data_IF_003488498986
#
_entry.id   IF_003488498986
#
_cell.length_a   1.000
_cell.length_b   1.000
_cell.length_c   1.000
_cell.angle_alpha   90.00
_cell.angle_beta   90.00
_cell.angle_gamma   90.00
#
_symmetry.space_group_name_H-M   'P 1'
#
loop_
_entity.id
_entity.type
_entity.pdbx_description
1 polymer ?
#
# COMPACT_ATOMS: atom_id res chain seq x y z
N UNK A 1 -26.34 -15.51 -5.93
CA UNK A 1 -26.21 -15.04 -4.95
C UNK A 1 -24.73 -14.58 -3.90
N UNK A 2 -24.75 -13.24 -3.54
CA UNK A 2 -23.29 -12.66 -3.04
C UNK A 2 -22.94 -12.68 -1.54
N UNK A 3 -22.03 -13.91 -0.80
CA UNK A 3 -21.57 -12.81 0.52
C UNK A 3 -21.10 -11.68 0.88
N UNK A 4 -20.61 -11.58 1.75
CA UNK A 4 -19.45 -10.61 2.44
C UNK A 4 -18.57 -11.12 2.98
N UNK A 5 -17.44 -11.13 2.86
CA UNK A 5 -16.10 -11.48 3.88
C UNK A 5 -16.23 -10.69 5.29
N UNK A 6 -16.44 -12.00 6.31
CA UNK A 6 -16.40 -11.00 7.59
C UNK A 6 -15.26 -10.49 7.98
N UNK A 7 -13.91 -10.19 7.26
CA UNK A 7 -12.60 -9.89 7.68
C UNK A 7 -12.50 -9.02 6.33
N UNK A 8 -12.86 -8.52 5.72
CA UNK A 8 -12.82 -7.33 4.53
C UNK A 8 -14.22 -6.84 4.06
N UNK A 9 -15.25 -7.30 4.29
CA UNK A 9 -16.43 -6.67 3.49
C UNK A 9 -16.49 -6.70 2.19
N UNK A 10 -15.49 -7.41 1.25
CA UNK A 10 -15.37 -7.86 0.00
C UNK A 10 -16.78 -8.58 0.00
N UNK A 11 -17.80 -8.18 -1.47
CA UNK A 11 -18.60 -8.74 -1.87
C UNK A 11 -17.90 -10.05 -2.86
N UNK A 12 -17.94 -11.24 -2.44
CA UNK A 12 -17.28 -12.35 -2.75
C UNK A 12 -18.69 -13.71 -3.43
N UNK A 13 -18.46 -14.01 -4.36
CA UNK A 13 -19.51 -14.97 -4.90
C UNK A 13 -19.57 -16.34 -3.95
N UNK A 14 -20.61 -16.68 -3.80
CA UNK A 14 -21.12 -17.89 -2.29
C UNK A 14 -20.19 -19.39 -2.83
N UNK A 15 -19.34 -19.50 -4.16
CA UNK A 15 -18.72 -20.61 -4.55
C UNK A 15 -17.24 -20.63 -4.33
N UNK A 16 -17.08 -19.25 -3.98
CA UNK A 16 -15.09 -19.42 -3.35
C UNK A 16 -15.80 -19.40 -1.85
N UNK A 17 -14.40 -21.07 -1.96
CA UNK A 17 -14.03 -20.91 -0.13
C UNK A 17 -12.96 -20.28 0.23
N UNK A 18 -12.37 -19.34 0.05
CA UNK A 18 -11.56 -17.91 0.42
C UNK A 18 -11.81 -17.14 -0.28
N UNK A 19 -11.85 -15.84 0.44
CA UNK A 19 -11.62 -14.50 -0.23
C UNK A 19 -10.61 -14.04 -1.10
N UNK A 20 -10.83 -13.86 -2.33
CA UNK A 20 -10.05 -13.06 -3.18
C UNK A 20 -9.44 -11.72 -2.64
N UNK A 21 -9.81 -11.26 -1.72
CA UNK A 21 -9.04 -9.95 -1.63
C UNK A 21 -8.28 -10.10 -0.50
N UNK A 22 -8.63 -10.68 1.15
CA UNK A 22 -7.64 -10.72 1.72
C UNK A 22 -7.70 -12.66 2.04
N UNK A 23 -7.22 -13.38 1.44
CA UNK A 23 -6.60 -14.72 1.54
C UNK A 23 -8.01 -15.61 2.22
N UNK A 24 -8.95 -15.15 3.18
CA UNK A 24 -9.86 -15.18 4.79
C UNK A 24 -10.69 -16.50 4.37
N UNK A 25 -10.17 -17.98 4.88
CA UNK A 25 -11.32 -19.35 4.89
C UNK A 25 -12.73 -18.09 4.92
N UNK A 26 -13.92 -18.83 4.18
CA UNK A 26 -15.46 -18.10 4.14
C UNK A 26 -16.24 -19.82 4.56
N UNK A 27 -16.17 -19.91 5.87
CA UNK A 27 -16.77 -20.91 6.52
C UNK A 27 -18.31 -21.72 5.80
N UNK A 28 -18.23 -22.55 5.88
CA UNK A 28 -19.84 -24.21 6.03
C UNK A 28 -19.20 -24.81 5.31
N UNK A 29 -20.19 -25.85 6.35
CA UNK A 29 -20.05 -27.16 6.76
C UNK A 29 -18.82 -27.68 7.95
N UNK A 30 -19.54 -27.78 8.94
CA UNK A 30 -18.80 -28.95 9.71
C UNK A 30 -20.14 -29.95 10.09
N UNK A 31 -19.90 -31.25 9.83
CA UNK A 31 -20.23 -32.25 10.06
C UNK A 31 -20.13 -32.94 11.28
N UNK A 32 -20.56 -33.57 12.02
CA UNK A 32 -20.85 -33.21 13.63
C UNK A 32 -19.20 -34.63 13.72
N UNK A 33 -18.77 -34.68 15.25
CA UNK A 33 -17.52 -35.04 15.54
C UNK A 33 -17.97 -36.62 15.75
N UNK A 34 -17.08 -37.44 15.88
CA UNK A 34 -17.11 -38.76 16.56
C UNK A 34 -15.95 -39.01 17.66
N UNK A 35 -16.54 -38.67 18.44
CA UNK A 35 -15.75 -38.92 19.56
C UNK A 35 -15.32 -40.75 20.10
N UNK A 36 -13.71 -40.86 20.19
CA UNK A 36 -13.52 -42.33 20.75
C UNK A 36 -11.99 -41.83 21.41
N UNK A 37 -12.83 -42.51 22.37
CA UNK A 37 -12.19 -42.25 24.12
C UNK A 37 -10.29 -43.28 24.21
N UNK A 38 -9.77 -42.61 24.59
CA UNK A 38 -8.63 -43.66 25.32
C UNK A 38 -7.85 -42.88 26.54
N UNK A 39 -7.54 -43.26 27.22
CA UNK A 39 -7.17 -42.95 28.62
C UNK A 39 -5.16 -43.57 28.61
N UNK A 40 -4.72 -42.41 29.51
CA UNK A 40 -3.62 -42.34 28.93
C UNK A 40 -2.34 -42.69 29.75
N UNK A 41 -1.38 -42.61 28.47
CA UNK A 41 0.38 -43.40 29.01
C UNK A 41 1.16 -41.64 29.33
N UNK A 42 1.69 -41.07 30.69
CA UNK A 42 2.29 -40.18 30.98
C UNK A 42 3.66 -39.82 30.83
N UNK A 43 3.89 -38.28 30.12
CA UNK A 43 5.01 -37.65 30.30
C UNK A 43 4.39 -36.64 30.30
N UNK A 44 5.29 -35.08 30.51
CA UNK A 44 5.29 -34.55 30.73
C UNK A 44 5.54 -33.67 29.04
N UNK A 45 4.49 -33.84 28.02
CA UNK A 45 5.04 -33.20 26.67
C UNK A 45 3.80 -32.15 27.03
N UNK A 46 4.31 -30.75 26.15
CA UNK A 46 3.53 -29.71 26.25
C UNK A 46 2.66 -29.65 24.81
N UNK A 47 1.38 -29.52 25.14
CA UNK A 47 0.41 -29.80 23.82
C UNK A 47 0.50 -27.97 23.56
N UNK A 48 0.42 -27.93 21.73
CA UNK A 48 0.16 -26.79 21.32
C UNK A 48 -0.98 -26.30 21.24
N UNK A 49 -1.18 -25.02 21.64
CA UNK A 49 -2.99 -24.59 21.13
C UNK A 49 -2.47 -23.29 20.57
N UNK A 50 -3.09 -23.40 19.12
CA UNK A 50 -3.34 -22.38 18.50
C UNK A 50 -4.53 -21.21 18.65
N UNK A 51 -3.84 -19.89 20.04
CA UNK A 51 -5.10 -18.97 20.11
C UNK A 51 -4.40 -18.04 19.67
N UNK A 52 -5.38 -17.49 18.33
CA UNK A 52 -5.17 -16.46 17.48
C UNK A 52 -5.40 -15.25 18.55
N UNK A 53 -4.52 -14.31 18.97
CA UNK A 53 -4.77 -13.24 19.55
C UNK A 53 -5.16 -11.91 19.28
N UNK A 54 -6.18 -11.58 19.70
CA UNK A 54 -6.80 -10.03 18.42
C UNK A 54 -5.78 -8.72 19.27
N UNK A 55 -5.23 -8.18 17.72
CA UNK A 55 -4.46 -6.68 17.50
C UNK A 55 -5.38 -5.32 18.55
N UNK A 56 -5.34 -5.00 19.22
CA UNK A 56 -6.01 -3.95 19.97
C UNK A 56 -6.09 -2.54 18.99
N UNK A 57 -7.12 -1.48 18.87
CA UNK A 57 -7.13 -0.76 17.99
C UNK A 57 -6.28 0.56 18.12
N UNK A 58 -6.16 1.40 17.26
CA UNK A 58 -6.26 3.15 17.13
C UNK A 58 -7.26 3.39 16.30
N UNK A 59 -8.05 4.42 16.96
CA UNK A 59 -9.14 5.11 16.13
C UNK A 59 -8.67 6.40 15.19
N UNK A 60 -9.38 6.90 14.10
CA UNK A 60 -9.64 8.02 14.04
C UNK A 60 -11.05 8.14 12.73
N UNK A 61 -12.31 8.80 12.73
CA UNK A 61 -13.07 8.72 11.69
C UNK A 61 -13.70 9.70 11.05
N UNK A 62 -13.92 9.35 10.24
CA UNK A 62 -15.32 10.05 9.49
C UNK A 62 -15.13 11.20 8.71
N UNK A 63 -16.57 11.61 7.62
CA UNK A 63 -17.22 10.45 7.27
C UNK A 63 -17.57 10.42 5.94
N UNK A 64 -19.10 9.91 5.44
CA UNK A 64 -19.27 9.45 4.05
C UNK A 64 -19.88 10.47 3.44
N UNK A 65 -20.25 9.77 2.17
CA UNK A 65 -21.42 10.27 1.00
C UNK A 65 -20.54 10.76 -0.35
N UNK A 66 -21.10 10.28 -1.38
CA UNK A 66 -22.39 9.15 -2.02
C UNK A 66 -22.67 9.06 -3.48
N UNK A 67 -23.43 7.99 -4.17
CA UNK A 67 -23.07 7.73 -5.58
C UNK A 67 -23.65 8.63 -6.62
N UNK A 68 -23.06 8.38 -7.78
CA UNK A 68 -24.19 7.78 -8.81
C UNK A 68 -23.55 7.64 -10.26
N UNK A 69 -24.04 7.35 -10.83
CA UNK A 69 -23.82 6.03 -12.21
C UNK A 69 -24.30 6.13 -13.24
N UNK A 70 -23.76 5.76 -14.67
CA UNK A 70 -24.43 5.63 -15.85
C UNK A 70 -23.65 7.30 -16.36
N UNK A 71 -22.69 7.39 -18.05
CA UNK A 71 -22.94 6.68 -18.88
C UNK A 71 -22.68 6.69 -20.11
N UNK A 72 -22.04 6.15 -21.03
CA UNK A 72 -21.83 6.44 -22.73
C UNK A 72 -21.68 7.28 -23.54
N UNK A 73 -20.44 7.21 -24.48
CA UNK A 73 -20.33 7.86 -25.90
C UNK A 73 -19.98 9.02 -26.00
N UNK A 74 -19.36 9.69 -27.04
CA UNK A 74 -18.81 9.39 -28.07
C UNK A 74 -17.62 9.58 -28.59
N UNK A 75 -17.30 9.07 -30.22
CA UNK A 75 -15.61 8.79 -30.47
C UNK A 75 -14.78 10.16 -31.11
N UNK A 76 -14.15 9.89 -31.26
CA UNK A 76 -13.17 10.59 -32.40
C UNK A 76 -13.04 12.44 -32.42
N UNK A 77 -11.93 12.86 -32.42
CA UNK A 77 -10.62 12.58 -33.64
C UNK A 77 -9.72 13.77 -32.81
N UNK A 78 -8.23 13.42 -33.13
CA UNK A 78 -7.09 14.02 -34.22
C UNK A 78 -6.47 15.00 -33.68
N UNK A 79 -5.52 14.77 -32.99
CA UNK A 79 -3.88 15.98 -32.73
C UNK A 79 -3.57 15.90 -33.99
N UNK A 80 -3.03 16.92 -34.57
CA UNK A 80 -1.86 17.54 -35.18
C UNK A 80 -1.73 18.75 -35.04
N UNK A 81 -0.23 19.20 -34.70
CA UNK A 81 0.40 19.77 -35.44
C UNK A 81 0.74 21.10 -35.83
N UNK A 82 1.28 21.83 -34.67
CA UNK A 82 2.01 23.05 -34.67
C UNK A 82 3.23 23.35 -35.62
N UNK A 83 3.27 24.29 -36.23
CA UNK A 83 4.31 25.04 -37.13
C UNK A 83 4.68 26.61 -37.02
N UNK A 84 5.54 27.25 -36.13
CA UNK A 84 5.76 28.40 -36.05
C UNK A 84 6.53 29.13 -37.53
N UNK A 85 6.45 30.11 -38.11
CA UNK A 85 7.35 31.07 -37.27
C UNK A 85 6.83 32.35 -37.43
N UNK A 86 7.69 33.29 -36.58
CA UNK A 86 7.77 34.79 -36.18
C UNK A 86 7.77 35.53 -37.35
N UNK A 87 7.19 37.43 -37.01
CA UNK A 87 7.80 38.38 -37.10
C UNK A 87 7.78 39.21 -38.65
N UNK A 88 6.68 40.23 -38.40
CA UNK A 88 7.62 41.52 -38.14
C UNK A 88 6.28 42.56 -38.98
N UNK A 89 5.92 43.37 -38.29
CA UNK A 89 5.28 44.94 -38.82
C UNK A 89 5.54 45.07 -40.14
N UNK A 90 4.79 46.12 -40.89
CA UNK A 90 4.83 47.46 -41.20
C UNK A 90 3.19 48.40 -41.07
N UNK A 91 3.25 49.41 -40.38
CA UNK A 91 2.44 50.61 -40.35
C UNK A 91 2.58 51.23 -42.25
N UNK A 92 1.36 52.30 -42.28
CA UNK A 92 0.41 51.99 -43.19
C UNK A 92 0.79 52.36 -44.41
N UNK A 93 -0.58 52.83 -45.64
CA UNK A 93 -0.48 53.72 -46.43
C UNK A 93 -2.08 54.77 -46.20
N UNK A 94 -2.18 55.71 -46.77
CA UNK A 94 -2.76 57.05 -46.91
C UNK A 94 -3.42 56.52 -48.00
N UNK A 95 -4.45 58.00 -48.56
CA UNK A 95 -5.62 58.02 -49.68
C UNK A 95 -5.36 57.81 -50.92
N UNK A 96 -5.75 57.46 -51.60
CA UNK A 96 -6.06 57.60 -53.17
C UNK A 96 -7.17 57.15 -53.22
N UNK A 97 -8.22 58.33 -53.85
CA UNK A 97 -9.88 57.75 -53.52
C UNK A 97 -10.06 57.24 -55.22
N UNK A 98 -11.13 56.92 -55.60
CA UNK A 98 -12.18 56.42 -56.56
C UNK A 98 -12.37 57.12 -57.82
N UNK A 99 -11.76 56.96 -58.99
CA UNK A 99 -12.18 57.03 -60.11
C UNK A 99 -13.60 57.04 -60.26
N UNK A 100 -14.37 57.89 -61.35
CA UNK A 100 -15.94 58.22 -62.25
C UNK A 100 -16.29 57.02 -63.00
N UNK A 101 -17.30 56.85 -62.19
CA UNK A 101 -18.10 56.18 -63.59
C UNK A 101 -19.33 56.81 -64.46
N UNK A 102 -19.59 56.61 -65.56
CA UNK A 102 -19.90 57.28 -66.37
C UNK A 102 -21.75 56.90 -66.03
N UNK A 103 -22.42 57.68 -66.20
CA UNK A 103 -23.73 57.13 -67.06
C UNK A 103 -23.97 58.46 -67.58
N UNK A 104 -24.47 58.12 -68.87
CA UNK A 104 -25.50 58.72 -69.84
C UNK A 104 -26.39 59.80 -70.09
N UNK A 105 -26.34 61.18 -70.60
CA UNK A 105 -26.70 62.29 -71.42
C UNK A 105 -28.53 61.39 -71.39
N UNK A 106 -29.56 62.49 -70.65
CA UNK A 106 -30.69 62.83 -70.94
C UNK A 106 -30.65 64.28 -71.72
N UNK A 107 -30.98 64.62 -72.51
CA UNK A 107 -31.48 65.64 -73.84
C UNK A 107 -32.68 66.53 -72.99
N UNK A 108 -32.34 67.59 -72.60
CA UNK A 108 -33.41 68.49 -72.52
C UNK A 108 -33.63 69.62 -73.00
N UNK A 109 -34.53 69.88 -74.14
CA UNK A 109 -34.60 70.66 -75.16
C UNK A 109 -35.62 72.40 -73.97
N UNK A 110 -34.80 73.14 -74.88
CA UNK A 110 -35.78 74.69 -74.24
C UNK A 110 -36.83 75.08 -74.68
N UNK A 111 -37.68 75.23 -73.60
CA UNK A 111 -39.02 75.20 -73.45
C UNK A 111 -39.04 76.69 -72.39
N UNK A 112 -39.95 77.30 -73.29
CA UNK A 112 -39.47 79.23 -73.01
C UNK A 112 -40.00 78.70 -71.46
N UNK A 113 -40.06 79.75 -70.83
CA UNK A 113 -40.15 80.85 -69.61
C UNK A 113 -41.72 81.52 -69.87
N UNK A 114 -42.45 80.77 -68.84
CA UNK A 114 -43.99 81.88 -69.15
C UNK A 114 -43.96 82.31 -67.32
N UNK A 115 -43.97 83.49 -66.86
CA UNK A 115 -43.67 83.90 -65.53
C UNK A 115 -44.47 82.96 -64.63
N UNK A 116 -43.92 82.76 -63.79
CA UNK A 116 -44.97 81.93 -62.49
C UNK A 116 -45.04 83.31 -61.63
N UNK A 117 -46.27 82.90 -61.08
CA UNK A 117 -46.93 83.49 -59.74
C UNK A 117 -45.94 83.74 -59.09
N UNK A 118 -45.44 84.85 -57.84
CA UNK A 118 -45.03 84.91 -56.74
C UNK A 118 -45.75 84.16 -55.48
N UNK A 119 -45.47 83.30 -55.23
CA UNK A 119 -45.79 82.48 -53.89
C UNK A 119 -45.27 83.51 -52.65
N UNK A 120 -46.59 84.00 -51.73
CA UNK A 120 -45.97 84.36 -50.75
C UNK A 120 -44.78 83.77 -49.89
N UNK A 121 -44.55 85.05 -49.22
CA UNK A 121 -43.50 84.96 -48.27
C UNK A 121 -43.98 83.97 -47.12
N UNK A 122 -44.95 83.93 -47.02
CA UNK A 122 -45.55 83.26 -45.41
C UNK A 122 -45.82 81.99 -46.22
N UNK A 123 -46.19 81.42 -47.26
CA UNK A 123 -45.86 79.66 -47.47
C UNK A 123 -44.19 79.37 -47.54
N UNK A 124 -43.51 80.26 -47.96
CA UNK A 124 -42.09 79.48 -48.30
C UNK A 124 -41.60 79.48 -47.11
N UNK A 125 -42.13 80.16 -45.84
CA UNK A 125 -41.58 80.04 -44.12
C UNK A 125 -42.37 79.21 -43.47
N UNK A 126 -43.37 78.30 -44.23
CA UNK A 126 -44.53 77.41 -43.86
C UNK A 126 -43.32 75.93 -44.46
N UNK A 127 -43.07 76.14 -45.31
CA UNK A 127 -42.26 75.05 -45.82
C UNK A 127 -40.75 74.97 -45.37
N UNK A 128 -40.13 76.01 -45.19
CA UNK A 128 -39.04 75.77 -44.25
C UNK A 128 -39.09 75.04 -42.87
N UNK A 129 -40.48 75.50 -42.18
CA UNK A 129 -40.67 75.10 -41.08
C UNK A 129 -40.73 73.61 -40.69
N UNK A 130 -41.53 73.19 -41.77
CA UNK A 130 -42.26 71.77 -42.20
C UNK A 130 -40.88 70.90 -42.42
N UNK A 131 -39.90 71.23 -43.43
CA UNK A 131 -38.50 70.35 -43.53
C UNK A 131 -37.81 70.28 -42.67
N UNK A 132 -37.33 71.68 -41.43
CA UNK A 132 -36.84 71.70 -39.98
C UNK A 132 -37.41 70.59 -38.97
N UNK A 133 -38.42 70.53 -39.32
CA UNK A 133 -39.78 69.23 -38.58
C UNK A 133 -39.22 68.19 -39.28
N UNK A 134 -39.40 67.73 -40.01
CA UNK A 134 -39.01 66.60 -40.88
C UNK A 134 -37.72 65.83 -40.68
N UNK A 135 -36.50 67.11 -40.99
CA UNK A 135 -34.77 66.67 -40.56
C UNK A 135 -35.16 66.39 -39.09
N UNK A 136 -35.89 67.16 -38.20
CA UNK A 136 -35.86 66.83 -36.50
C UNK A 136 -36.16 65.08 -36.29
N UNK A 137 -37.55 65.17 -37.23
CA UNK A 137 -38.26 63.43 -37.07
C UNK A 137 -37.15 62.48 -37.49
N UNK A 138 -36.35 62.78 -38.55
CA UNK A 138 -35.42 62.00 -39.13
C UNK A 138 -34.73 61.43 -38.07
N UNK A 139 -34.14 62.85 -38.03
CA UNK A 139 -32.84 62.72 -36.95
C UNK A 139 -33.11 61.84 -35.74
N UNK A 140 -34.21 62.09 -34.42
CA UNK A 140 -35.01 61.34 -33.86
C UNK A 140 -35.04 59.96 -34.27
N UNK A 141 -36.02 59.50 -35.66
CA UNK A 141 -35.88 57.83 -36.07
C UNK A 141 -34.41 57.35 -35.76
N UNK A 142 -33.43 58.02 -36.65
CA UNK A 142 -32.38 57.10 -36.88
C UNK A 142 -31.88 57.66 -34.87
N UNK A 143 -31.78 58.26 -34.38
CA UNK A 143 -31.49 57.72 -33.23
C UNK A 143 -31.51 57.05 -32.25
N UNK A 144 -33.53 57.06 -32.25
CA UNK A 144 -33.89 55.98 -31.55
C UNK A 144 -33.99 54.68 -32.77
N UNK A 145 -33.66 54.45 -33.64
CA UNK A 145 -33.59 52.99 -34.27
C UNK A 145 -32.43 52.46 -34.36
N UNK A 146 -31.14 53.55 -34.34
CA UNK A 146 -29.95 52.58 -34.83
C UNK A 146 -28.92 53.45 -33.60
N UNK A 147 -29.24 54.41 -33.26
CA UNK A 147 -27.69 54.97 -32.48
C UNK A 147 -28.22 54.79 -30.71
N UNK A 148 -29.56 54.57 -29.99
CA UNK A 148 -29.67 54.44 -29.20
C UNK A 148 -29.89 52.59 -29.13
N UNK A 149 -30.08 52.04 -29.75
CA UNK A 149 -30.03 50.42 -29.56
C UNK A 149 -28.54 49.70 -29.90
N UNK A 150 -27.66 50.75 -30.29
CA UNK A 150 -26.53 50.43 -30.72
C UNK A 150 -25.70 50.61 -29.33
N UNK A 151 -25.90 51.54 -28.71
CA UNK A 151 -25.24 52.09 -27.10
C UNK A 151 -26.07 51.13 -26.36
N UNK A 152 -27.06 50.94 -25.91
CA UNK A 152 -27.48 49.93 -25.02
C UNK A 152 -26.99 48.44 -25.56
N UNK A 153 -26.29 47.90 -26.53
CA UNK A 153 -26.45 46.72 -26.77
C UNK A 153 -24.32 46.80 -26.70
N UNK A 154 -24.00 48.11 -26.80
CA UNK A 154 -22.51 48.24 -26.42
C UNK A 154 -22.00 47.85 -25.08
N UNK A 155 -23.48 48.40 -24.08
CA UNK A 155 -23.28 48.62 -22.95
C UNK A 155 -23.58 46.73 -22.06
N UNK A 156 -24.56 46.45 -22.98
CA UNK A 156 -24.35 44.69 -22.80
C UNK A 156 -23.54 44.09 -22.85
N UNK A 157 -22.79 44.15 -24.00
CA UNK A 157 -22.04 43.32 -24.41
C UNK A 157 -20.97 43.64 -23.59
N UNK A 158 -20.49 44.97 -23.32
CA UNK A 158 -19.19 44.91 -22.25
C UNK A 158 -19.60 44.07 -20.98
N UNK A 159 -20.69 44.66 -20.49
CA UNK A 159 -21.37 43.83 -19.65
C UNK A 159 -21.24 42.15 -19.25
N UNK A 160 -21.35 41.34 -20.31
CA UNK A 160 -21.13 40.30 -20.26
C UNK A 160 -19.59 39.91 -20.46
N UNK A 161 -18.86 40.75 -21.27
CA UNK A 161 -17.44 40.44 -21.55
C UNK A 161 -16.80 40.74 -19.94
N UNK A 162 -16.94 41.49 -19.06
CA UNK A 162 -16.51 41.83 -18.08
C UNK A 162 -17.28 40.16 -17.15
N UNK A 163 -18.56 40.03 -17.33
CA UNK A 163 -18.63 38.72 -16.42
C UNK A 163 -17.80 37.69 -16.84
N UNK A 164 -17.89 37.47 -18.00
CA UNK A 164 -17.44 36.29 -18.69
C UNK A 164 -15.53 36.13 -18.26
N UNK A 165 -15.12 37.41 -18.45
CA UNK A 165 -13.60 37.52 -17.82
C UNK A 165 -13.32 37.16 -16.14
N UNK A 166 -14.61 37.48 -15.39
CA UNK A 166 -14.27 37.59 -14.11
C UNK A 166 -14.57 36.15 -14.29
N UNK A 167 -15.67 35.12 -15.09
CA UNK A 167 -15.50 33.50 -14.59
C UNK A 167 -14.08 32.98 -15.12
N UNK A 168 -13.80 33.26 -16.11
CA UNK A 168 -12.50 32.62 -16.14
C UNK A 168 -11.44 32.74 -15.72
N UNK A 169 -11.17 33.79 -15.28
CA UNK A 169 -10.18 34.26 -13.96
C UNK A 169 -10.46 33.36 -12.51
N UNK A 170 -11.45 33.14 -12.13
CA UNK A 170 -12.03 32.48 -10.86
C UNK A 170 -11.77 31.17 -11.33
N UNK A 171 -12.12 30.57 -12.38
CA UNK A 171 -11.82 29.39 -13.14
C UNK A 171 -10.55 29.03 -12.91
N UNK A 172 -9.76 30.25 -13.69
CA UNK A 172 -8.08 29.96 -13.60
C UNK A 172 -7.30 29.67 -12.34
N UNK A 173 -8.03 30.47 -11.58
CA UNK A 173 -7.36 30.63 -10.38
C UNK A 173 -7.59 29.47 -9.57
N UNK A 174 -9.12 28.78 -9.68
CA UNK A 174 -9.75 27.23 -8.96
C UNK A 174 -8.36 26.16 -9.14
N UNK A 175 -8.06 26.30 -10.54
CA UNK A 175 -7.23 25.44 -11.31
C UNK A 175 -6.02 25.57 -10.70
N UNK A 176 -5.78 26.70 -10.90
CA UNK A 176 -3.79 26.90 -10.44
C UNK A 176 -3.92 26.14 -8.67
N UNK A 177 -5.06 26.59 -7.84
CA UNK A 177 -4.99 26.37 -6.52
C UNK A 177 -5.16 24.94 -6.55
N UNK A 178 -6.25 24.42 -7.19
CA UNK A 178 -6.27 22.56 -7.07
C UNK A 178 -4.86 21.97 -7.74
N UNK A 179 -4.32 22.93 -8.69
CA UNK A 179 -2.99 22.02 -8.84
C UNK A 179 -1.58 22.14 -8.45
N UNK A 180 -1.90 23.40 -7.27
CA UNK A 180 -0.66 23.88 -6.30
C UNK A 180 -0.90 22.56 -5.56
N UNK A 181 -2.51 21.90 -4.95
CA UNK A 181 -2.53 21.47 -3.73
C UNK A 181 -2.22 20.18 -3.98
N UNK A 182 -2.66 19.66 -4.77
CA UNK A 182 -2.34 18.35 -5.63
C UNK A 182 -0.60 17.77 -5.75
N UNK A 183 0.29 19.33 -6.42
CA UNK A 183 1.72 19.16 -6.07
C UNK A 183 1.96 18.94 -4.69
N UNK A 184 1.84 19.92 -3.82
CA UNK A 184 1.70 19.82 -2.52
C UNK A 184 1.47 18.66 -1.81
N UNK A 185 0.20 17.91 -1.79
CA UNK A 185 -0.05 16.41 -1.56
C UNK A 185 0.65 15.72 -2.04
N UNK A 186 1.37 15.64 -3.56
CA UNK A 186 2.78 14.48 -4.31
C UNK A 186 3.61 14.56 -3.25
N UNK A 187 4.02 16.11 -3.10
CA UNK A 187 5.38 16.21 -2.27
C UNK A 187 5.33 15.68 -0.92
N UNK A 188 4.41 16.04 -0.17
CA UNK A 188 4.05 15.63 1.27
C UNK A 188 4.32 13.83 1.18
N UNK A 189 3.87 12.74 0.18
CA UNK A 189 3.23 11.99 0.16
C UNK A 189 4.83 11.65 -0.20
N UNK A 190 5.55 11.91 -1.22
CA UNK A 190 6.85 11.39 -1.66
C UNK A 190 7.25 11.48 -0.09
N UNK A 191 7.32 12.52 0.53
CA UNK A 191 8.55 13.17 1.90
C UNK A 191 8.26 11.88 2.74
N UNK A 192 7.35 11.60 3.41
CA UNK A 192 6.84 10.59 3.89
C UNK A 192 7.22 9.04 3.48
N UNK A 193 7.04 9.05 2.42
CA UNK A 193 7.19 7.28 2.23
C UNK A 193 8.96 7.10 2.16
N UNK A 194 10.14 8.19 1.65
CA UNK A 194 10.90 8.44 1.56
C UNK A 194 11.68 9.02 3.31
N UNK A 195 11.26 9.27 4.10
CA UNK A 195 11.03 9.25 5.49
C UNK A 195 10.97 7.61 6.01
N UNK A 196 9.85 7.20 5.85
CA UNK A 196 9.47 5.66 6.32
C UNK A 196 11.00 4.66 5.89
N UNK A 197 11.02 4.76 4.38
CA UNK A 197 12.19 3.72 3.65
C UNK A 197 13.35 4.13 4.15
N UNK A 198 13.64 5.52 5.06
CA UNK A 198 14.84 5.75 5.48
C UNK A 198 15.01 5.21 6.87
N UNK A 199 14.19 5.24 8.03
CA UNK A 199 13.59 4.65 8.87
C UNK A 199 14.15 3.22 8.80
N UNK A 200 13.08 2.65 7.81
CA UNK A 200 13.70 1.37 7.60
C UNK A 200 14.63 0.29 7.54
N UNK A 201 15.24 1.20 6.78
CA UNK A 201 17.18 0.79 6.35
C UNK A 201 17.65 0.88 7.28
N UNK A 202 17.63 2.06 8.12
CA UNK A 202 18.61 2.24 9.48
C UNK A 202 18.32 1.01 10.74
N UNK A 203 16.98 0.92 10.41
CA UNK A 203 16.66 0.02 11.27
C UNK A 203 17.50 -1.54 11.06
N UNK A 204 17.17 -1.88 9.56
CA UNK A 204 17.63 -2.84 9.31
C UNK A 204 19.52 -3.02 8.96
N UNK A 205 20.33 -1.85 9.07
CA UNK A 205 21.47 -1.94 9.49
C UNK A 205 21.79 -2.18 10.79
N UNK A 206 20.75 -1.48 11.54
CA UNK A 206 21.15 -1.69 13.36
C UNK A 206 21.17 -3.28 13.34
N UNK A 207 19.79 -3.73 13.33
CA UNK A 207 19.52 -5.54 13.69
C UNK A 207 21.05 -6.34 13.02
N UNK A 208 21.18 -5.84 11.56
CA UNK A 208 22.54 -6.60 11.12
C UNK A 208 23.74 -6.75 11.88
N UNK A 209 23.87 -5.13 12.50
CA UNK A 209 25.19 -4.96 13.05
C UNK A 209 25.26 -5.60 14.04
N UNK A 210 23.86 -6.12 14.94
CA UNK A 210 23.49 -6.83 16.12
C UNK A 210 23.81 -7.84 15.78
N UNK A 211 23.90 -8.78 15.26
CA UNK A 211 23.89 -9.84 14.40
C UNK A 211 25.32 -10.39 14.47
N UNK A 212 26.13 -9.10 13.49
CA UNK A 212 27.20 -9.68 13.23
C UNK A 212 28.64 -9.40 14.37
N UNK A 213 28.27 -8.18 15.18
CA UNK A 213 28.64 -8.18 16.47
C UNK A 213 28.38 -9.51 17.39
N UNK A 214 27.06 -10.05 18.09
CA UNK A 214 27.31 -11.57 18.01
C UNK A 214 27.46 -12.74 18.37
N UNK A 215 27.91 -12.64 16.65
CA UNK A 215 28.12 -13.80 16.11
C UNK A 215 29.81 -14.09 15.68
N UNK A 216 30.67 -12.53 15.80
CA UNK A 216 31.93 -12.30 16.22
C UNK A 216 32.59 -12.82 16.91
N UNK A 217 33.79 -13.78 16.23
CA UNK A 217 34.95 -14.31 17.17
C UNK A 217 34.71 -15.67 16.85
N UNK A 218 35.32 -16.58 17.51
CA UNK A 218 35.28 -17.82 17.97
C UNK A 218 33.84 -18.14 18.62
N UNK A 219 33.21 -18.99 18.71
CA UNK A 219 31.93 -19.54 19.73
C UNK A 219 32.49 -19.97 20.46
N UNK A 220 32.32 -20.25 21.72
CA UNK A 220 31.90 -20.47 23.49
C UNK A 220 31.80 -22.12 23.07
N UNK A 221 31.41 -22.72 22.43
CA UNK A 221 30.87 -24.11 22.50
C UNK A 221 30.28 -24.32 20.97
N UNK A 222 31.26 -24.96 19.97
CA UNK A 222 30.64 -25.29 18.83
C UNK A 222 30.84 -27.07 18.99
N UNK A 223 29.29 -27.63 18.53
CA UNK A 223 28.80 -28.79 18.31
C UNK A 223 28.70 -29.04 16.85
N UNK A 224 29.12 -30.07 16.15
CA UNK A 224 29.22 -30.29 14.76
C UNK A 224 27.78 -31.14 14.26
N UNK A 225 27.39 -31.65 16.11
CA UNK A 225 26.11 -33.04 16.09
C UNK A 225 25.93 -34.15 15.35
N UNK A 226 27.47 -34.29 14.71
CA UNK A 226 27.62 -35.45 14.69
C UNK A 226 27.33 -36.98 15.28
N UNK A 227 27.63 -36.89 16.63
CA UNK A 227 27.35 -37.88 17.38
C UNK A 227 27.15 -37.47 18.85
N UNK A 228 27.25 -38.40 19.64
CA UNK A 228 26.93 -37.72 21.23
C UNK A 228 28.50 -37.69 22.00
N UNK A 229 28.18 -36.19 22.92
CA UNK A 229 29.25 -35.86 23.29
C UNK A 229 29.37 -35.25 24.86
N UNK A 230 30.12 -34.57 25.21
CA UNK A 230 30.36 -33.85 26.44
C UNK A 230 29.12 -33.37 26.46
N UNK A 231 28.20 -32.62 25.45
CA UNK A 231 26.78 -32.23 25.96
C UNK A 231 25.64 -32.85 26.29
N UNK A 232 25.42 -34.35 25.95
CA UNK A 232 25.09 -35.20 26.68
C UNK A 232 23.29 -34.47 26.11
N UNK A 233 23.13 -34.98 24.40
CA UNK A 233 21.87 -34.73 23.53
C UNK A 233 21.04 -36.05 24.47
N UNK A 234 20.00 -35.51 24.19
CA UNK A 234 18.70 -36.48 24.76
C UNK A 234 18.56 -36.92 23.40
N UNK A 235 18.21 -38.59 23.29
CA UNK A 235 18.28 -39.33 22.21
C UNK A 235 16.81 -40.33 22.40
N UNK A 236 16.44 -40.94 21.81
CA UNK A 236 16.08 -41.67 21.44
C UNK A 236 16.11 -43.12 20.86
N UNK A 237 16.55 -44.27 21.84
CA UNK A 237 17.52 -45.14 21.03
C UNK A 237 16.64 -46.01 20.56
N UNK A 238 14.92 -46.02 19.92
CA UNK A 238 14.72 -46.59 19.43
C UNK A 238 14.56 -46.49 17.84
N UNK A 239 14.59 -45.05 17.43
CA UNK A 239 14.37 -44.15 16.54
C UNK A 239 13.48 -44.21 15.77
N UNK A 240 12.21 -44.39 16.66
CA UNK A 240 10.99 -44.17 16.30
C UNK A 240 10.73 -43.03 16.22
N UNK A 241 10.72 -42.07 17.68
CA UNK A 241 10.41 -40.81 17.86
C UNK A 241 10.73 -40.23 18.33
N UNK A 242 11.49 -39.10 18.49
CA UNK A 242 12.32 -38.14 19.32
C UNK A 242 13.61 -38.06 18.20
N UNK A 243 15.08 -37.68 18.95
CA UNK A 243 16.13 -37.48 18.64
C UNK A 243 17.36 -38.65 18.00
N UNK A 244 17.89 -38.75 17.12
CA UNK A 244 19.02 -39.81 16.75
C UNK A 244 19.82 -39.15 15.52
N UNK A 245 21.15 -39.65 15.81
CA UNK A 245 22.46 -39.10 15.21
C UNK A 245 22.23 -40.40 13.59
N UNK A 246 22.54 -39.02 12.52
CA UNK A 246 22.04 -39.72 11.28
C UNK A 246 22.75 -39.00 10.24
N UNK A 247 23.95 -39.43 9.15
CA UNK A 247 24.14 -38.43 8.31
C UNK A 247 24.87 -37.48 8.33
N UNK A 248 25.61 -37.34 9.58
CA UNK A 248 26.36 -35.92 9.99
C UNK A 248 25.47 -34.91 10.97
N UNK A 249 24.23 -35.29 10.93
CA UNK A 249 23.06 -34.09 11.66
C UNK A 249 22.70 -35.30 12.75
N UNK A 250 22.48 -34.09 13.90
CA UNK A 250 20.97 -34.64 14.70
C UNK A 250 19.81 -34.50 14.25
N UNK A 251 19.07 -35.96 13.82
CA UNK A 251 17.60 -35.70 13.71
C UNK A 251 16.47 -35.76 14.64
N UNK A 252 15.45 -34.90 14.22
CA UNK A 252 14.62 -34.61 15.41
C UNK A 252 13.01 -35.33 14.50
N UNK A 253 12.79 -36.52 14.63
CA UNK A 253 11.38 -37.05 14.23
C UNK A 253 10.38 -36.84 15.27
N UNK A 254 9.20 -36.67 14.77
CA UNK A 254 8.09 -37.17 15.15
C UNK A 254 6.60 -36.79 14.25
N UNK A 255 5.89 -37.85 14.68
CA UNK A 255 5.04 -38.34 13.98
C UNK A 255 3.88 -39.09 15.33
N UNK A 256 3.48 -38.39 16.47
CA UNK A 256 2.27 -38.14 16.88
C UNK A 256 2.03 -36.36 16.60
N UNK A 257 0.80 -36.31 16.18
CA UNK A 257 0.32 -35.51 16.04
C UNK A 257 0.33 -34.25 17.05
N UNK A 258 -0.22 -33.00 17.27
CA UNK A 258 0.32 -31.82 17.52
C UNK A 258 1.18 -32.31 18.74
N UNK A 259 2.39 -32.78 18.71
CA UNK A 259 3.18 -32.80 19.68
C UNK A 259 4.87 -32.85 19.44
N UNK A 260 5.68 -32.08 20.48
CA UNK A 260 7.01 -31.75 19.99
C UNK A 260 7.83 -32.51 20.71
N UNK A 261 8.75 -33.29 20.57
CA UNK A 261 9.64 -33.74 21.57
C UNK A 261 11.01 -32.96 21.80
N UNK A 262 11.24 -32.74 22.83
CA UNK A 262 12.06 -31.36 23.08
C UNK A 262 13.61 -32.50 22.94
N UNK A 263 14.83 -32.27 21.95
CA UNK A 263 16.34 -32.80 22.20
C UNK A 263 16.96 -31.65 22.96
N UNK A 264 17.27 -32.07 24.36
CA UNK A 264 18.10 -31.27 25.02
C UNK A 264 19.64 -31.42 25.07
N UNK A 265 20.49 -30.79 24.98
CA UNK A 265 21.69 -30.82 25.25
C UNK A 265 21.88 -30.64 27.26
N UNK A 266 21.70 -31.69 27.30
CA UNK A 266 21.27 -31.65 28.81
C UNK A 266 22.74 -31.21 29.50
N UNK A 267 23.85 -31.14 29.52
CA UNK A 267 25.38 -30.70 30.29
C UNK A 267 25.28 -29.48 29.78
N UNK A 268 24.04 -28.48 29.30
CA UNK A 268 24.14 -26.70 29.11
C UNK A 268 23.76 -26.23 29.92
N UNK A 269 23.99 -24.97 30.18
CA UNK A 269 23.49 -24.07 31.36
C UNK A 269 23.51 -22.69 31.06
N UNK A 270 22.90 -22.03 30.23
CA UNK A 270 23.34 -20.29 29.41
C UNK A 270 21.81 -19.66 30.04
N UNK A 271 22.70 -18.21 30.13
CA UNK A 271 22.00 -17.44 30.53
C UNK A 271 21.90 -16.17 29.12
N UNK A 272 22.68 -15.25 29.31
CA UNK A 272 23.40 -14.58 27.89
C UNK A 272 24.26 -14.96 27.16
N UNK A 273 23.58 -15.63 25.70
CA UNK A 273 24.36 -15.88 24.72
C UNK A 273 23.86 -15.73 23.50
N UNK A 274 24.42 -16.24 22.35
CA UNK A 274 23.78 -16.23 20.87
C UNK A 274 23.74 -17.97 20.58
N UNK A 275 22.67 -18.02 20.46
CA UNK A 275 22.93 -19.73 19.74
C UNK A 275 22.29 -19.63 18.48
N UNK A 276 22.84 -20.57 17.35
CA UNK A 276 23.07 -20.19 15.94
C UNK A 276 23.05 -22.32 15.54
N UNK A 277 22.04 -22.59 14.86
CA UNK A 277 22.24 -24.18 14.50
C UNK A 277 22.31 -23.93 12.81
N UNK A 278 22.51 -24.56 11.63
CA UNK A 278 21.68 -25.10 10.71
C UNK A 278 20.51 -26.53 10.97
N UNK A 279 19.18 -25.60 10.05
CA UNK A 279 18.48 -26.79 10.22
C UNK A 279 17.64 -27.17 8.99
N UNK A 280 17.54 -28.13 8.45
CA UNK A 280 17.09 -28.76 7.22
C UNK A 280 15.97 -29.69 7.35
N UNK A 281 14.65 -28.93 6.80
CA UNK A 281 13.26 -30.02 7.02
C UNK A 281 13.47 -30.56 5.94
N UNK A 282 13.79 -32.23 6.69
CA UNK A 282 13.59 -33.44 5.67
C UNK A 282 12.33 -33.87 5.02
N UNK A 283 11.36 -33.56 6.04
CA UNK A 283 9.69 -33.85 5.47
C UNK A 283 8.81 -32.72 6.74
N UNK A 284 7.78 -32.62 6.46
CA UNK A 284 6.28 -32.41 7.45
C UNK A 284 6.58 -30.65 7.69
N UNK A 285 6.11 -30.66 8.85
CA UNK A 285 5.68 -28.94 8.91
C UNK A 285 6.91 -27.63 9.86
N UNK A 286 7.20 -27.88 10.25
CA UNK A 286 8.68 -27.80 10.97
C UNK A 286 9.59 -27.91 12.55
N UNK A 287 10.15 -27.11 12.82
CA UNK A 287 10.88 -27.17 14.20
C UNK A 287 12.35 -25.92 14.45
N UNK A 288 12.88 -26.14 15.11
CA UNK A 288 13.89 -25.17 15.61
C UNK A 288 14.58 -25.40 16.79
N UNK A 289 14.97 -23.84 17.91
CA UNK A 289 15.78 -24.19 18.59
C UNK A 289 14.64 -24.24 20.02
N UNK A 290 15.19 -24.84 20.91
CA UNK A 290 14.80 -24.75 22.29
C UNK A 290 16.04 -24.04 22.95
N UNK A 291 15.88 -23.22 24.12
CA UNK A 291 16.68 -22.35 24.80
C UNK A 291 15.99 -21.91 26.03
N UNK A 292 17.25 -21.57 27.53
CA UNK A 292 16.76 -21.33 28.64
C UNK A 292 15.58 -22.51 29.21
N UNK A 293 15.81 -24.08 28.55
CA UNK A 293 15.08 -24.85 28.98
C UNK A 293 15.11 -25.46 30.58
N UNK A 294 14.19 -25.96 30.77
CA UNK A 294 14.47 -26.79 32.13
C UNK A 294 13.68 -28.24 31.76
N UNK A 295 14.49 -29.49 31.60
CA UNK A 295 14.17 -30.45 31.48
C UNK A 295 13.00 -30.85 32.39
N UNK A 296 13.16 -30.92 33.52
CA UNK A 296 12.73 -31.44 34.47
C UNK A 296 11.06 -30.76 34.23
N UNK A 297 10.85 -29.69 33.65
CA UNK A 297 9.31 -29.14 34.48
C UNK A 297 9.53 -29.02 32.78
N UNK A 298 10.15 -28.82 31.48
CA UNK A 298 9.65 -28.74 30.47
C UNK A 298 9.30 -27.31 29.87
N UNK A 299 9.59 -26.56 30.67
CA UNK A 299 9.75 -24.94 30.40
C UNK A 299 11.09 -24.28 30.26
N UNK A 300 10.38 -23.23 29.17
CA UNK A 300 11.76 -23.13 27.76
C UNK A 300 10.94 -22.09 27.09
N UNK A 301 11.71 -21.57 26.19
CA UNK A 301 11.49 -21.05 25.14
C UNK A 301 12.03 -21.59 23.61
N UNK A 302 11.01 -21.72 22.50
CA UNK A 302 10.93 -22.39 21.39
C UNK A 302 10.80 -21.26 20.33
N UNK A 303 11.66 -21.53 19.31
CA UNK A 303 11.60 -20.30 18.19
C UNK A 303 11.75 -21.62 16.59
N UNK A 304 10.42 -21.41 16.40
CA UNK A 304 9.72 -22.21 16.00
C UNK A 304 10.11 -21.39 14.24
N UNK A 305 10.33 -22.23 13.11
CA UNK A 305 9.64 -22.12 11.89
C UNK A 305 9.66 -23.22 11.12
N UNK A 306 8.35 -22.81 10.16
CA UNK A 306 7.03 -23.86 9.67
C UNK A 306 8.04 -23.46 8.15
N UNK A 307 7.09 -24.91 7.59
CA UNK A 307 7.55 -25.10 6.08
C UNK A 307 6.88 -24.21 5.20
N UNK A 308 6.14 -23.45 5.61
CA UNK A 308 4.93 -22.18 4.92
C UNK A 308 5.77 -21.02 5.09
N UNK A 309 6.96 -20.68 5.46
CA UNK A 309 7.83 -19.71 5.71
C UNK A 309 6.95 -19.00 6.95
N UNK A 310 6.26 -19.20 8.05
CA UNK A 310 5.98 -18.79 8.94
C UNK A 310 6.93 -19.04 10.16
N UNK A 311 7.13 -17.98 11.33
CA UNK A 311 8.04 -18.31 12.48
C UNK A 311 7.19 -17.60 13.88
N UNK A 312 7.80 -18.52 14.94
CA UNK A 312 6.98 -18.39 15.91
C UNK A 312 8.06 -18.19 17.16
N UNK A 313 7.78 -17.25 18.18
CA UNK A 313 8.42 -17.54 19.15
C UNK A 313 7.52 -17.45 20.41
N UNK A 314 7.99 -18.80 21.21
CA UNK A 314 6.82 -19.41 21.99
C UNK A 314 7.39 -19.57 23.07
N UNK A 315 6.75 -19.36 24.02
CA UNK A 315 6.71 -19.77 25.46
C UNK A 315 5.92 -20.76 26.33
N UNK A 316 7.14 -22.05 26.53
CA UNK A 316 6.68 -23.22 27.29
C UNK A 316 6.60 -22.83 28.69
N UNK A 317 5.18 -23.24 29.37
CA UNK A 317 5.16 -23.57 30.90
C UNK A 317 5.50 -24.77 30.68
N UNK A 318 5.53 -25.88 30.82
CA UNK A 318 5.91 -27.17 30.35
C UNK A 318 4.52 -28.01 30.12
N UNK A 319 3.50 -27.60 30.12
CA UNK A 319 1.65 -27.83 29.25
C UNK A 319 1.21 -27.21 28.31
N UNK A 320 1.85 -26.34 27.74
CA UNK A 320 1.57 -25.51 26.78
C UNK A 320 2.20 -24.20 26.27
N UNK A 321 2.37 -24.40 25.06
CA UNK A 321 2.86 -23.44 23.92
C UNK A 321 2.55 -22.06 23.83
N UNK A 322 2.72 -20.69 24.48
CA UNK A 322 2.15 -19.46 24.41
C UNK A 322 3.07 -19.08 22.77
N UNK A 323 2.13 -17.92 22.16
CA UNK A 323 3.09 -17.14 21.13
C UNK A 323 3.19 -15.75 21.64
N UNK A 324 4.73 -15.75 21.77
CA UNK A 324 5.48 -14.25 21.93
C UNK A 324 5.34 -13.09 20.94
N UNK A 325 5.88 -13.40 19.80
CA UNK A 325 5.48 -12.95 18.61
C UNK A 325 5.85 -13.88 17.49
N UNK A 326 5.58 -13.80 16.41
CA UNK A 326 5.63 -14.26 14.94
C UNK A 326 5.29 -13.91 13.93
N UNK A 327 4.86 -14.58 12.63
CA UNK A 327 4.33 -14.19 11.45
C UNK A 327 5.02 -14.52 10.32
N UNK A 328 4.90 -13.99 9.24
CA UNK A 328 5.42 -14.55 7.92
C UNK A 328 6.66 -13.57 7.32
N UNK A 329 7.82 -14.47 7.38
CA UNK A 329 8.37 -13.94 7.00
C UNK A 329 9.27 -14.73 5.24
N UNK A 330 10.16 -14.02 4.62
CA UNK A 330 10.55 -14.31 3.42
C UNK A 330 12.04 -14.45 3.69
N UNK A 331 12.76 -14.41 4.75
CA UNK A 331 13.73 -15.37 4.91
C UNK A 331 13.94 -16.73 5.42
N UNK A 332 12.72 -17.34 5.08
CA UNK A 332 12.61 -18.74 5.14
C UNK A 332 12.96 -19.19 3.74
N UNK A 333 13.89 -20.43 4.03
CA UNK A 333 13.55 -21.37 3.01
C UNK A 333 12.66 -22.35 2.97
N UNK A 334 11.58 -22.21 2.29
CA UNK A 334 10.84 -23.20 2.12
C UNK A 334 10.71 -24.38 1.72
N UNK A 335 11.26 -24.44 1.04
CA UNK A 335 11.38 -25.46 -0.28
C UNK A 335 12.12 -26.66 1.14
N UNK A 336 11.95 -28.11 1.02
CA UNK A 336 11.98 -29.14 1.61
C UNK A 336 13.35 -29.25 1.03
N UNK A 337 14.17 -30.05 2.14
CA UNK A 337 16.06 -29.69 2.16
C UNK A 337 17.01 -28.71 1.81
N UNK A 338 16.14 -27.59 1.60
CA UNK A 338 16.83 -26.32 2.23
C UNK A 338 17.47 -26.01 3.41
N UNK A 339 18.57 -25.47 3.59
CA UNK A 339 19.03 -25.08 4.77
C UNK A 339 18.57 -23.44 5.17
N UNK A 340 18.29 -24.04 6.74
CA UNK A 340 17.96 -22.28 7.09
C UNK A 340 18.91 -22.26 8.60
N UNK A 341 19.35 -21.53 8.65
CA UNK A 341 20.34 -20.68 10.01
C UNK A 341 19.69 -20.28 10.59
N UNK A 342 19.30 -20.54 11.41
CA UNK A 342 18.47 -20.04 12.41
C UNK A 342 19.53 -19.36 14.05
N UNK A 343 19.11 -18.40 14.60
CA UNK A 343 19.94 -17.69 15.42
C UNK A 343 18.99 -17.36 16.31
N UNK A 344 19.18 -17.34 17.55
CA UNK A 344 19.04 -16.26 19.21
C UNK A 344 19.58 -15.91 19.27
N UNK A 345 19.66 -14.27 19.92
CA UNK A 345 20.50 -13.48 20.60
C UNK A 345 19.38 -13.21 22.05
N UNK A 346 19.72 -13.85 22.99
CA UNK A 346 19.15 -13.76 24.50
C UNK A 346 20.10 -13.12 25.12
N UNK A 347 19.75 -12.02 26.11
CA UNK A 347 20.40 -11.05 26.59
C UNK A 347 19.58 -10.26 27.81
N UNK A 348 19.48 -10.69 28.68
CA UNK A 348 18.67 -10.32 30.18
C UNK A 348 17.34 -10.98 29.08
N UNK A 349 16.00 -9.94 29.45
CA UNK A 349 14.91 -10.20 28.91
C UNK A 349 14.32 -9.59 27.30
N UNK A 350 15.53 -9.60 26.87
CA UNK A 350 15.58 -9.17 25.34
C UNK A 350 15.65 -10.39 24.72
N UNK A 351 15.14 -11.21 23.68
CA UNK A 351 15.46 -12.13 22.87
C UNK A 351 15.06 -11.55 21.29
N UNK A 352 16.65 -11.46 20.47
CA UNK A 352 16.19 -11.44 19.05
C UNK A 352 16.39 -12.20 17.79
N UNK A 353 15.12 -12.61 17.21
CA UNK A 353 15.20 -13.86 16.49
C UNK A 353 15.77 -13.32 15.22
N UNK A 354 16.88 -14.46 14.44
CA UNK A 354 16.88 -14.26 12.75
C UNK A 354 16.85 -15.86 12.58
N UNK A 355 16.61 -15.53 10.85
CA UNK A 355 16.56 -16.89 9.73
C UNK A 355 17.26 -15.97 8.96
N UNK A 356 18.27 -16.94 8.41
CA UNK A 356 19.42 -16.55 7.33
C UNK A 356 20.25 -15.73 7.62
N UNK A 357 20.31 -15.23 9.04
CA UNK A 357 21.27 -14.01 9.06
C UNK A 357 19.76 -12.55 9.08
N UNK A 358 18.79 -12.53 8.50
CA UNK A 358 17.61 -11.73 8.46
C UNK A 358 16.95 -11.64 9.63
N UNK A 359 16.57 -10.21 11.11
CA UNK A 359 16.15 -10.56 11.85
C UNK A 359 14.69 -10.61 11.41
N UNK A 360 13.70 -11.16 12.47
CA UNK A 360 12.17 -11.66 11.95
C UNK A 360 11.71 -10.92 12.80
N UNK A 361 12.39 -11.20 14.65
CA UNK A 361 11.34 -10.40 15.25
C UNK A 361 12.08 -10.37 16.31
N UNK A 362 11.25 -9.57 17.68
CA UNK A 362 11.91 -9.71 18.80
C UNK A 362 10.72 -9.35 20.20
N UNK A 363 11.54 -9.87 21.53
CA UNK A 363 10.47 -9.72 22.45
C UNK A 363 11.02 -9.42 23.82
N UNK A 364 10.36 -8.79 24.50
CA UNK A 364 11.11 -8.13 25.71
C UNK A 364 10.66 -9.60 26.84
N UNK A 365 10.80 -10.30 27.51
CA UNK A 365 10.42 -11.56 28.33
C UNK A 365 11.59 -11.78 29.22
N UNK A 366 10.60 -12.18 30.63
CA UNK A 366 11.42 -11.99 31.71
C UNK A 366 11.74 -13.73 32.26
N UNK A 367 10.78 -14.40 31.90
CA UNK A 367 9.95 -15.52 32.66
C UNK A 367 10.94 -16.37 32.49
N UNK A 368 11.97 -16.89 31.88
CA UNK A 368 13.54 -17.63 32.37
C UNK A 368 14.40 -17.12 31.75
N UNK A 369 15.28 -16.86 33.01
CA UNK A 369 16.96 -16.35 32.58
C UNK A 369 17.91 -17.33 32.40
N UNK A 370 18.00 -18.51 32.53
CA UNK A 370 18.86 -19.50 32.00
C UNK A 370 18.28 -20.73 31.94
N UNK A 371 19.18 -21.82 31.65
CA UNK A 371 18.28 -22.98 31.50
C UNK A 371 19.22 -23.95 30.06
N UNK A 372 19.16 -24.87 29.67
CA UNK A 372 19.33 -25.47 28.52
C UNK A 372 19.14 -25.31 27.34
N UNK A 373 20.11 -25.83 26.00
CA UNK A 373 19.67 -25.16 24.72
C UNK A 373 19.30 -26.67 23.87
N UNK A 374 18.46 -26.88 23.20
CA UNK A 374 18.64 -27.59 22.41
C UNK A 374 17.72 -27.36 21.40
N UNK A 375 17.28 -28.54 20.15
CA UNK A 375 16.16 -28.65 19.12
C UNK A 375 15.21 -29.07 19.41
N UNK A 376 14.47 -28.75 18.02
CA UNK A 376 12.76 -29.88 17.74
C UNK A 376 12.19 -30.08 16.62
N UNK A 377 12.07 -30.77 16.31
CA UNK A 377 10.45 -31.26 15.39
C UNK A 377 9.31 -30.88 15.68
N UNK A 378 8.24 -30.55 14.87
CA UNK A 378 6.91 -30.53 15.35
C UNK A 378 5.74 -31.50 14.73
N UNK A 379 5.35 -32.17 15.00
CA UNK A 379 4.02 -32.77 13.62
C UNK A 379 2.48 -31.74 14.23
N UNK A 380 2.01 -31.18 13.08
CA UNK A 380 1.09 -30.11 13.39
C UNK A 380 0.01 -30.96 12.18
N UNK A 381 -0.12 -31.94 12.07
CA UNK A 381 -0.83 -32.96 11.49
C UNK A 381 0.02 -33.80 10.14
N UNK A 382 1.11 -33.60 10.48
CA UNK A 382 2.13 -34.56 9.73
C UNK A 382 3.36 -35.23 9.71
N UNK A 383 4.15 -36.27 9.49
CA UNK A 383 4.99 -36.38 10.16
C UNK A 383 5.97 -36.30 10.03
N UNK A 384 6.71 -35.52 10.46
CA UNK A 384 7.73 -34.09 10.83
C UNK A 384 9.53 -34.33 11.07
N UNK A 385 10.11 -34.78 10.11
CA UNK A 385 11.65 -34.67 10.24
C UNK A 385 12.48 -33.42 9.88
N UNK A 386 12.77 -33.14 11.11
CA UNK A 386 14.20 -32.29 10.84
C UNK A 386 15.49 -32.61 10.86
N UNK A 387 16.69 -32.17 10.49
CA UNK A 387 18.38 -32.53 10.62
C UNK A 387 18.60 -30.87 10.74
N UNK A 388 19.76 -31.28 11.78
CA UNK A 388 20.78 -30.03 12.39
C UNK A 388 22.09 -30.40 12.72
N UNK A 389 23.07 -29.28 12.02
CA UNK A 389 24.19 -29.50 12.31
C UNK A 389 24.86 -28.24 12.52
N UNK A 390 25.89 -27.92 12.81
CA UNK A 390 26.87 -27.05 13.12
C UNK A 390 26.26 -25.92 14.16
N UNK A 391 25.89 -26.51 15.79
CA UNK A 391 25.60 -25.74 16.09
C UNK A 391 26.40 -24.88 17.22
N UNK A 392 26.37 -23.63 17.20
CA UNK A 392 27.38 -22.82 18.01
C UNK A 392 26.98 -22.03 19.08
N UNK A 393 27.32 -21.47 19.80
CA UNK A 393 27.09 -20.71 20.94
C UNK A 393 28.07 -19.61 21.83
N UNK A 394 27.69 -18.30 21.37
CA UNK A 394 28.47 -17.05 21.81
C UNK A 394 28.68 -16.70 23.46
N UNK A 395 29.15 -16.39 24.34
CA UNK A 395 28.57 -15.77 25.48
C UNK A 395 28.67 -14.54 25.52
N UNK A 396 27.88 -13.76 26.07
CA UNK A 396 27.85 -12.57 26.37
C UNK A 396 27.47 -11.73 27.19
#
# INVERSE_FOLDING_TARGET
>A
MVRHCEFCYAAVPESYTRCPVCGAVLSGDQGPAQTLGGQPAGGPYAAFSSQETPVVTGASGGPAGAESNAGTEDTTSTEAGSSLPSETYPTPPTEAGPRARRIAHFQRSEFAAKPRPSLSRSLQMGFVLMLLLFLIGIGLAIYGGIYHPAQLRAGATATVSAALTALTQSTAQAHARAAATATAQAHATATAAAQATAIAAATATAQQATYEEATKGNPTLFDPLTGQDGNQWTLDNNQREGCFFSGQSLHSLVASDHVFLPCLAQATNFANFTLQVHMRLVQGDGGGLIFRANANSGTGYLFFVASDGNYSLMLSDGTQANALVGGPTSAIHTAQGQDNLLTVIARGSSILLYVNKHYVGSTQDANFSTGQIGIFAIDLGHVTEASFSELQVWLR
#
